data_IF_602717619452
#
_entry.id   IF_602717619452
#
_cell.length_a   1.000
_cell.length_b   1.000
_cell.length_c   1.000
_cell.angle_alpha   90.00
_cell.angle_beta   90.00
_cell.angle_gamma   90.00
#
_symmetry.space_group_name_H-M   'P 1'
#
loop_
_entity.id
_entity.type
_entity.pdbx_description
1 polymer ?
#
# COMPACT_ATOMS: atom_id res chain seq x y z
N UNK A 1 0.84 -9.37 -17.55
CA UNK A 1 -0.49 -9.79 -16.35
C UNK A 1 -0.36 -8.20 -15.50
N UNK A 2 -1.57 -7.47 -15.52
CA UNK A 2 -1.78 -6.22 -14.21
C UNK A 2 -1.86 -7.02 -13.10
N UNK A 3 -1.26 -6.72 -12.32
CA UNK A 3 -1.63 -7.07 -10.82
C UNK A 3 -2.09 -5.79 -9.93
N UNK A 4 -3.04 -5.69 -8.79
CA UNK A 4 -3.52 -4.35 -8.81
C UNK A 4 -3.93 -5.18 -7.05
N UNK A 5 -3.23 -4.30 -6.29
CA UNK A 5 -3.66 -4.73 -4.89
C UNK A 5 -3.86 -3.68 -4.13
N UNK A 6 -4.50 -3.73 -3.41
CA UNK A 6 -5.34 -3.14 -2.05
C UNK A 6 -4.83 -2.86 -0.66
N UNK A 7 -4.63 -1.54 -1.01
CA UNK A 7 -4.20 -1.16 0.41
C UNK A 7 -4.76 -1.79 1.87
N UNK A 8 -5.86 -2.03 1.73
CA UNK A 8 -6.32 -2.42 3.09
C UNK A 8 -6.01 -4.18 2.96
N UNK A 9 -5.77 -5.03 1.81
CA UNK A 9 -5.49 -6.07 1.47
C UNK A 9 -4.03 -5.97 2.38
N UNK A 10 -2.80 -5.25 1.63
CA UNK A 10 -1.87 -5.22 2.10
C UNK A 10 -1.70 -4.71 3.74
N UNK A 11 -2.33 -4.13 4.24
CA UNK A 11 -2.35 -4.09 5.79
C UNK A 11 -3.01 -4.79 6.83
N UNK A 12 -4.16 -5.56 6.07
CA UNK A 12 -4.63 -7.11 6.80
C UNK A 12 -3.83 -8.09 6.53
N UNK A 13 -2.99 -8.19 5.71
CA UNK A 13 -2.37 -9.25 5.80
C UNK A 13 -1.18 -8.74 6.59
N UNK A 14 -0.47 -7.95 6.76
CA UNK A 14 0.31 -7.44 7.31
C UNK A 14 0.73 -7.36 8.59
N UNK A 15 -0.52 -6.51 9.28
CA UNK A 15 -1.46 -7.18 10.73
C UNK A 15 -2.07 -8.37 10.92
N UNK A 16 -1.99 -9.07 10.05
CA UNK A 16 -2.59 -10.84 10.50
C UNK A 16 -0.73 -11.45 10.66
N UNK A 17 0.28 -10.72 10.14
CA UNK A 17 1.84 -11.72 10.68
C UNK A 17 2.33 -10.98 11.33
N UNK A 18 1.64 -10.06 11.55
CA UNK A 18 2.79 -8.70 12.80
C UNK A 18 3.41 -8.04 11.83
N UNK A 19 3.67 -8.01 10.86
CA UNK A 19 5.00 -6.98 10.33
C UNK A 19 4.56 -6.47 8.61
N UNK A 20 4.00 -5.26 9.03
CA UNK A 20 3.16 -4.28 7.64
C UNK A 20 4.47 -3.95 6.98
N UNK A 21 5.69 -3.60 7.61
CA UNK A 21 6.66 -2.95 6.82
C UNK A 21 7.15 -4.04 5.95
N UNK A 22 7.24 -5.21 6.34
CA UNK A 22 8.70 -6.30 5.37
C UNK A 22 7.30 -6.58 3.93
N UNK A 23 6.11 -6.83 4.23
CA UNK A 23 4.77 -7.05 2.97
C UNK A 23 4.93 -6.08 2.14
N UNK A 24 5.23 -4.46 2.70
CA UNK A 24 4.90 -3.56 1.56
C UNK A 24 6.10 -2.90 1.39
N UNK A 25 7.34 -3.18 1.90
CA UNK A 25 8.46 -3.36 1.33
C UNK A 25 9.06 -4.29 -0.29
N UNK A 26 8.70 -5.77 0.32
CA UNK A 26 8.38 -6.47 -0.89
C UNK A 26 8.10 -6.20 -1.97
N UNK A 27 6.20 -5.79 -2.07
CA UNK A 27 5.60 -5.45 -2.98
C UNK A 27 6.42 -3.95 -3.68
N UNK A 28 6.92 -3.01 -2.90
CA UNK A 28 8.00 -2.06 -3.64
C UNK A 28 8.94 -2.58 -4.42
N UNK A 29 9.61 -3.10 -3.84
CA UNK A 29 10.96 -3.68 -4.06
C UNK A 29 11.00 -4.66 -5.83
N UNK A 30 9.36 -4.82 -5.90
CA UNK A 30 9.46 -5.85 -6.87
C UNK A 30 8.83 -4.96 -8.28
N UNK A 31 9.54 -4.92 -9.45
CA UNK A 31 9.27 -4.15 -10.65
C UNK A 31 8.00 -4.55 -11.20
N UNK A 32 7.63 -5.80 -11.23
CA UNK A 32 6.41 -6.45 -11.52
C UNK A 32 4.96 -5.84 -11.10
N UNK A 33 4.87 -5.29 -10.19
CA UNK A 33 4.02 -4.50 -9.47
C UNK A 33 3.69 -2.87 -9.80
N UNK A 34 2.76 -2.76 -10.12
CA UNK A 34 2.31 -1.41 -10.51
C UNK A 34 0.65 -0.88 -8.99
N UNK A 35 1.81 0.41 -8.42
CA UNK A 35 0.40 0.73 -7.16
C UNK A 35 -0.37 1.91 -7.95
N UNK A 36 -1.40 1.27 -7.21
CA UNK A 36 -2.58 2.65 -7.81
C UNK A 36 -3.19 3.07 -6.59
N UNK A 37 -3.40 4.35 -6.62
CA UNK A 37 -4.06 4.85 -5.27
C UNK A 37 -5.30 5.67 -5.91
N UNK A 38 -6.22 5.73 -5.31
CA UNK A 38 -7.65 6.28 -5.37
C UNK A 38 -7.37 8.05 -5.28
N UNK A 39 -8.14 8.60 -5.90
CA UNK A 39 -7.69 10.27 -5.59
C UNK A 39 -8.32 10.63 -4.16
N UNK A 40 -8.87 9.93 -3.43
CA UNK A 40 -9.20 10.44 -2.04
C UNK A 40 -8.32 9.79 -1.26
N UNK A 41 -7.73 8.45 -1.39
CA UNK A 41 -6.29 8.68 -0.77
C UNK A 41 -5.60 9.41 -0.68
N UNK A 42 -4.95 9.87 -1.99
CA UNK A 42 -3.72 10.60 -2.33
C UNK A 42 -4.67 11.98 -1.54
N UNK A 43 -5.48 12.70 -0.99
CA UNK A 43 -6.04 13.30 -0.79
C UNK A 43 -5.83 13.60 0.73
N UNK A 44 -6.18 12.23 1.78
CA UNK A 44 -6.35 11.75 3.08
C UNK A 44 -4.96 12.05 3.87
N UNK A 45 -3.61 11.39 2.30
CA UNK A 45 -2.35 11.26 2.92
C UNK A 45 -1.98 12.97 3.14
N UNK A 46 -2.12 13.75 2.14
CA UNK A 46 -1.64 15.24 1.90
C UNK A 46 -2.76 15.85 2.96
N UNK A 47 -3.63 15.61 3.36
CA UNK A 47 -4.46 16.10 4.80
C UNK A 47 -3.07 15.95 6.31
N UNK A 48 -2.98 14.65 6.06
CA UNK A 48 -2.07 14.29 7.58
C UNK A 48 -0.48 14.56 7.18
N UNK A 49 0.28 14.51 6.15
CA UNK A 49 1.77 15.59 6.13
C UNK A 49 1.80 16.99 6.05
N UNK A 50 0.84 17.96 6.50
CA UNK A 50 0.58 18.98 5.99
C UNK A 50 0.05 19.85 7.46
N UNK A 51 -0.83 18.47 8.25
CA UNK A 51 -0.67 19.36 9.88
C UNK A 51 0.19 18.78 10.85
#
# INVERSE_FOLDING_TARGET
MKVIIDTNIVVSAAIADKNPEVVILFVIANSDFEWVVSAEIIAEYKAIRLG
#
